data_IF_620448324929
#
_entry.id   IF_620448324929
#
_cell.length_a   1.000
_cell.length_b   1.000
_cell.length_c   1.000
_cell.angle_alpha   90.00
_cell.angle_beta   90.00
_cell.angle_gamma   90.00
#
_symmetry.space_group_name_H-M   'P 1'
#
loop_
_entity.id
_entity.type
_entity.pdbx_description
1 polymer ?
#
# COMPACT_ATOMS: atom_id res chain seq x y z
N UNK A 1 -11.30 -12.31 -12.65
CA UNK A 1 -11.52 -12.80 -14.26
C UNK A 1 -10.13 -12.46 -15.23
N UNK A 2 -10.48 -11.28 -15.53
CA UNK A 2 -9.72 -10.16 -16.32
C UNK A 2 -7.79 -11.15 -16.15
N UNK A 3 -7.25 -11.08 -15.08
CA UNK A 3 -6.44 -11.64 -14.86
C UNK A 3 -5.88 -13.19 -15.40
N UNK A 4 -7.42 -14.00 -14.62
CA UNK A 4 -7.25 -15.33 -15.09
C UNK A 4 -7.15 -15.64 -17.02
N UNK A 5 -8.07 -14.70 -17.51
CA UNK A 5 -7.89 -15.32 -18.97
C UNK A 5 -7.18 -14.44 -19.61
N UNK A 6 -6.27 -13.53 -19.21
CA UNK A 6 -4.91 -12.76 -19.42
C UNK A 6 -3.94 -13.59 -19.49
N UNK A 7 -3.63 -14.36 -18.26
CA UNK A 7 -3.05 -15.08 -17.96
C UNK A 7 -2.99 -16.54 -19.10
N UNK A 8 -4.09 -17.23 -19.44
CA UNK A 8 -4.36 -17.78 -20.02
C UNK A 8 -4.21 -17.62 -21.28
N UNK A 9 -4.67 -16.91 -22.18
CA UNK A 9 -4.14 -16.39 -23.51
C UNK A 9 -3.17 -15.91 -23.40
N UNK A 10 -1.90 -15.54 -22.88
CA UNK A 10 -0.68 -15.22 -23.01
C UNK A 10 -0.08 -16.44 -22.90
N UNK A 11 -0.11 -17.71 -22.08
CA UNK A 11 0.70 -19.21 -22.55
C UNK A 11 -0.07 -19.58 -23.26
N UNK A 12 -0.86 -19.96 -23.78
CA UNK A 12 -1.83 -20.15 -24.67
C UNK A 12 -0.93 -19.79 -25.90
N UNK A 13 -0.73 -18.69 -26.47
CA UNK A 13 0.08 -17.88 -27.74
C UNK A 13 1.27 -17.82 -27.44
N UNK A 14 2.43 -17.80 -26.38
CA UNK A 14 4.01 -17.79 -26.18
C UNK A 14 4.02 -18.86 -24.94
N UNK A 15 5.53 -19.46 -25.81
CA UNK A 15 5.60 -20.77 -24.66
C UNK A 15 5.99 -19.95 -23.32
N UNK A 16 5.96 -20.26 -22.15
CA UNK A 16 6.22 -19.86 -20.60
C UNK A 16 7.71 -19.29 -20.49
N UNK A 17 8.57 -19.77 -21.36
CA UNK A 17 9.92 -19.44 -21.61
C UNK A 17 10.46 -18.22 -22.07
N UNK A 18 9.76 -17.95 -22.60
CA UNK A 18 9.82 -16.86 -23.32
C UNK A 18 9.05 -15.65 -22.80
N UNK A 19 8.34 -15.65 -21.62
CA UNK A 19 7.57 -14.70 -21.14
C UNK A 19 8.30 -13.74 -20.15
N UNK A 20 9.68 -14.08 -19.88
CA UNK A 20 10.39 -13.74 -18.77
C UNK A 20 10.89 -12.38 -19.52
N UNK A 21 9.74 -11.25 -19.90
CA UNK A 21 11.04 -10.23 -20.24
C UNK A 21 9.94 -8.98 -19.46
N UNK A 22 10.43 -7.83 -19.69
CA UNK A 22 10.00 -6.39 -19.17
C UNK A 22 8.44 -6.18 -19.71
N UNK A 23 7.88 -6.75 -20.68
CA UNK A 23 6.71 -6.68 -21.39
C UNK A 23 6.14 -7.48 -22.19
N UNK A 24 5.69 -8.54 -21.39
CA UNK A 24 5.17 -9.56 -21.94
C UNK A 24 3.87 -9.73 -22.28
N UNK A 25 3.05 -9.04 -22.06
CA UNK A 25 1.74 -8.57 -22.75
C UNK A 25 1.93 -7.94 -24.26
N UNK A 26 3.13 -7.28 -24.61
CA UNK A 26 3.43 -6.66 -25.74
C UNK A 26 3.90 -8.22 -26.60
N UNK A 27 4.73 -8.94 -25.94
CA UNK A 27 5.60 -10.39 -26.49
C UNK A 27 4.35 -11.11 -27.13
N UNK A 28 3.59 -11.28 -25.77
CA UNK A 28 2.34 -11.45 -26.73
C UNK A 28 1.71 -11.35 -27.50
N UNK A 29 1.18 -10.29 -27.51
CA UNK A 29 0.65 -9.60 -28.81
C UNK A 29 1.61 -9.50 -30.23
N UNK A 30 2.62 -9.53 -30.01
CA UNK A 30 3.53 -9.40 -31.47
C UNK A 30 3.72 -11.20 -31.78
N UNK A 31 3.72 -11.46 -31.09
CA UNK A 31 3.75 -13.17 -31.67
C UNK A 31 2.24 -13.86 -32.22
N UNK A 32 1.01 -13.21 -31.89
CA UNK A 32 0.07 -13.21 -32.59
C UNK A 32 -0.29 -12.77 -33.82
N UNK A 33 1.11 -12.35 -34.85
CA UNK A 33 1.00 -11.70 -36.05
C UNK A 33 -0.29 -10.92 -36.16
N UNK A 34 -1.13 -10.02 -35.43
CA UNK A 34 -1.88 -8.95 -35.97
C UNK A 34 -1.73 -7.58 -35.37
N UNK A 35 -0.94 -7.02 -36.17
CA UNK A 35 -0.12 -6.08 -35.99
C UNK A 35 -1.14 -4.63 -35.84
N UNK A 36 -2.17 -4.50 -35.96
CA UNK A 36 -3.16 -3.92 -35.39
C UNK A 36 -3.50 -3.48 -34.06
N UNK A 37 -3.38 -4.42 -33.34
CA UNK A 37 -3.72 -4.98 -32.07
C UNK A 37 -2.81 -4.05 -31.17
N UNK A 38 -1.12 -4.42 -31.81
CA UNK A 38 -0.07 -3.60 -30.91
C UNK A 38 -0.24 -2.51 -30.48
N UNK A 39 -0.29 -1.72 -31.52
CA UNK A 39 -0.06 0.08 -30.95
C UNK A 39 -1.39 0.01 -29.79
N UNK A 40 -2.24 -0.13 -30.20
CA UNK A 40 -3.50 0.38 -29.27
C UNK A 40 -3.29 -0.13 -27.90
N UNK A 41 -2.89 -1.26 -28.10
CA UNK A 41 -2.64 -1.94 -26.80
C UNK A 41 -0.90 -1.85 -25.89
N UNK A 42 -0.22 -1.42 -26.42
CA UNK A 42 0.91 -0.63 -26.00
C UNK A 42 0.56 1.01 -25.58
N UNK A 43 0.17 1.52 -26.22
CA UNK A 43 -0.43 2.88 -25.64
C UNK A 43 -1.27 2.76 -24.69
N UNK A 44 -2.17 1.88 -24.54
CA UNK A 44 -3.08 1.63 -23.51
C UNK A 44 -2.26 1.28 -22.04
N UNK A 45 -1.79 0.34 -22.30
CA UNK A 45 -0.44 -0.53 -20.87
C UNK A 45 0.07 1.17 -20.52
N UNK A 46 1.02 1.74 -21.37
CA UNK A 46 1.78 3.26 -21.18
C UNK A 46 0.26 4.40 -20.21
N UNK A 47 -0.86 4.37 -20.87
CA UNK A 47 -1.73 5.51 -20.57
C UNK A 47 -2.13 5.05 -18.71
N UNK A 48 -2.30 3.51 -18.83
CA UNK A 48 -2.80 2.74 -17.67
C UNK A 48 -2.06 2.89 -16.52
N UNK A 49 -0.38 2.50 -17.18
CA UNK A 49 0.52 2.41 -15.55
C UNK A 49 1.25 3.79 -15.09
N UNK A 50 0.97 4.74 -16.07
CA UNK A 50 0.66 5.97 -15.89
C UNK A 50 -0.23 6.72 -14.73
N UNK A 51 -1.07 6.12 -14.73
CA UNK A 51 -2.47 6.60 -14.05
C UNK A 51 -2.60 6.17 -12.62
N UNK A 52 -1.64 4.85 -12.58
CA UNK A 52 -1.07 4.12 -11.33
C UNK A 52 -0.16 4.81 -10.80
N UNK A 53 0.68 5.20 -11.63
CA UNK A 53 2.21 5.59 -10.57
C UNK A 53 1.39 7.09 -10.12
N UNK A 54 0.73 8.02 -10.75
CA UNK A 54 0.07 9.21 -10.22
C UNK A 54 -0.63 8.86 -9.27
N UNK A 55 -1.87 8.02 -9.03
CA UNK A 55 -2.69 7.52 -7.82
C UNK A 55 -1.96 7.02 -6.75
N UNK A 56 -0.85 6.53 -7.10
CA UNK A 56 0.52 6.28 -5.66
C UNK A 56 1.03 6.80 -5.34
N UNK A 57 1.84 7.53 -6.03
CA UNK A 57 2.52 9.18 -5.52
C UNK A 57 1.49 10.18 -4.75
N UNK A 58 0.32 10.36 -5.30
CA UNK A 58 -0.76 10.75 -4.39
C UNK A 58 -1.07 10.87 -3.07
N UNK A 59 -0.95 9.29 -2.92
CA UNK A 59 -1.71 8.37 -1.35
C UNK A 59 -0.47 8.70 -0.58
N UNK A 60 1.05 8.54 -0.79
CA UNK A 60 2.06 8.83 0.63
C UNK A 60 2.14 9.95 1.01
N UNK A 61 1.95 11.26 0.72
CA UNK A 61 1.95 12.55 0.64
C UNK A 61 1.17 12.72 2.26
N UNK A 62 -0.23 12.07 1.96
CA UNK A 62 -1.35 11.74 2.65
C UNK A 62 -1.03 11.50 3.98
N UNK A 63 -0.55 10.03 3.92
CA UNK A 63 -0.52 9.29 5.13
C UNK A 63 1.12 9.97 5.96
N UNK A 64 2.03 10.38 5.36
CA UNK A 64 3.05 11.29 5.79
C UNK A 64 1.97 12.44 6.60
N UNK A 65 1.29 12.98 5.91
CA UNK A 65 0.57 14.42 6.77
C UNK A 65 -0.08 13.90 8.01
N UNK A 66 -1.06 12.64 7.99
CA UNK A 66 -1.53 12.01 8.91
C UNK A 66 -0.71 11.83 9.96
N UNK A 67 0.32 11.36 9.70
CA UNK A 67 1.74 10.67 10.84
C UNK A 67 2.12 11.90 11.69
N UNK A 68 2.46 12.66 10.63
CA UNK A 68 3.03 14.13 11.78
C UNK A 68 1.90 14.80 12.58
N UNK A 69 0.86 14.48 11.60
CA UNK A 69 -0.82 15.39 12.95
C UNK A 69 -0.79 14.65 13.75
N UNK A 70 -0.40 12.94 13.99
CA UNK A 70 -0.40 12.07 14.83
C UNK A 70 0.65 12.29 16.13
N UNK A 71 1.95 13.26 15.74
CA UNK A 71 3.28 13.58 16.43
C UNK A 71 4.27 12.75 16.28
N UNK A 72 4.12 11.90 15.37
CA UNK A 72 4.89 10.65 15.03
C UNK A 72 6.31 11.08 13.91
N UNK A 73 5.90 12.05 13.34
CA UNK A 73 7.11 12.68 12.71
C UNK A 73 7.36 14.18 12.56
N UNK A 74 8.41 14.92 12.18
CA UNK A 74 8.71 16.17 12.52
C UNK A 74 7.58 17.11 11.75
N UNK A 75 7.37 17.91 12.73
CA UNK A 75 6.13 19.01 12.40
C UNK A 75 6.86 19.67 11.06
N UNK A 76 7.74 19.82 10.62
CA UNK A 76 8.52 20.44 9.50
C UNK A 76 7.52 19.94 7.75
N UNK A 77 7.78 18.38 8.04
CA UNK A 77 7.12 17.38 7.17
C UNK A 77 5.69 17.74 6.64
N UNK A 78 5.09 18.34 7.22
CA UNK A 78 3.43 19.03 7.28
C UNK A 78 3.35 20.15 7.08
N UNK A 79 4.19 20.70 6.20
CA UNK A 79 4.08 22.51 5.66
C UNK A 79 3.17 21.69 4.84
N UNK A 80 1.51 22.33 4.52
CA UNK A 80 0.72 22.44 3.74
C UNK A 80 1.08 24.16 3.02
N UNK A 81 1.03 23.67 1.60
CA UNK A 81 1.00 24.98 1.01
C UNK A 81 -0.42 26.07 1.01
N UNK A 82 -0.27 27.13 1.23
CA UNK A 82 -1.20 28.39 1.88
C UNK A 82 -2.46 27.97 1.14
N UNK A 83 -2.06 28.42 -0.45
CA UNK A 83 -3.04 28.43 -1.60
C UNK A 83 -3.65 27.04 -2.39
N UNK A 84 -3.12 25.74 -2.02
CA UNK A 84 -3.49 24.79 -2.84
C UNK A 84 -3.61 23.64 -1.77
N UNK A 85 -3.63 23.75 -0.26
CA UNK A 85 -4.03 22.80 0.55
C UNK A 85 -2.86 21.70 0.68
N UNK A 86 -1.92 21.42 -0.31
CA UNK A 86 -1.12 20.23 -0.51
C UNK A 86 0.29 20.32 0.38
N UNK A 87 0.36 18.76 0.23
CA UNK A 87 1.72 18.96 1.55
C UNK A 87 2.76 18.61 -0.02
N UNK A 88 3.18 19.73 -0.28
CA UNK A 88 3.43 19.97 -1.35
C UNK A 88 5.33 19.21 -0.87
N UNK A 89 5.91 19.18 0.32
CA UNK A 89 7.48 18.93 0.64
C UNK A 89 7.54 17.51 0.55
N UNK A 90 6.70 17.25 1.00
CA UNK A 90 6.76 15.61 0.98
C UNK A 90 6.58 14.46 0.02
N UNK A 91 5.45 15.46 -1.04
CA UNK A 91 5.61 15.12 -2.45
C UNK A 91 6.61 15.14 -3.03
N UNK A 92 7.61 16.28 -3.09
CA UNK A 92 8.78 16.56 -3.83
C UNK A 92 9.93 15.35 -2.77
N UNK A 93 9.79 15.62 -1.85
CA UNK A 93 10.74 14.12 -1.10
C UNK A 93 10.42 13.07 -1.46
N UNK A 94 9.25 12.58 -1.21
CA UNK A 94 8.91 11.11 -2.04
C UNK A 94 8.94 10.88 -3.27
N UNK A 95 8.67 11.84 -3.93
CA UNK A 95 9.07 11.54 -5.98
C UNK A 95 10.57 11.71 -6.33
N UNK A 96 11.50 12.46 -5.69
CA UNK A 96 12.98 12.20 -6.01
C UNK A 96 13.50 10.90 -4.71
N UNK A 97 12.79 10.80 -4.12
CA UNK A 97 13.21 9.08 -3.09
C UNK A 97 12.50 7.92 -4.17
N UNK A 98 11.64 8.24 -4.60
CA UNK A 98 11.03 6.90 -6.07
C UNK A 98 11.93 7.01 -7.13
N UNK A 99 12.15 8.50 -7.63
CA UNK A 99 12.90 8.49 -9.12
C UNK A 99 13.92 7.62 -8.59
N UNK A 100 14.78 8.43 -7.32
CA UNK A 100 16.42 7.78 -7.43
C UNK A 100 16.24 6.34 -7.03
N UNK A 101 15.18 5.33 -6.25
CA UNK A 101 14.63 4.11 -6.23
C UNK A 101 14.65 2.98 -7.67
N UNK A 102 13.96 3.79 -8.62
CA UNK A 102 13.16 3.75 -9.75
C UNK A 102 15.09 3.34 -10.97
N UNK A 103 15.85 4.51 -10.85
CA UNK A 103 16.71 4.58 -11.27
C UNK A 103 18.32 3.44 -11.02
N UNK A 104 17.83 2.92 -9.66
CA UNK A 104 19.04 1.98 -8.99
C UNK A 104 18.59 0.59 -8.91
N UNK A 105 17.12 0.27 -8.38
CA UNK A 105 16.79 -0.78 -8.41
C UNK A 105 15.97 -1.75 -9.33
N UNK A 106 16.35 -3.08 -9.48
CA UNK A 106 16.15 -4.03 -10.00
C UNK A 106 14.29 -4.54 -9.98
N UNK A 107 13.33 -4.38 -11.47
CA UNK A 107 12.02 -4.30 -11.02
C UNK A 107 11.35 -5.70 -10.51
N UNK A 108 12.39 -6.65 -10.21
CA UNK A 108 12.49 -7.98 -9.49
C UNK A 108 12.57 -7.59 -7.38
N UNK A 109 13.36 -6.80 -7.33
CA UNK A 109 13.49 -6.59 -6.31
C UNK A 109 12.87 -5.74 -5.76
N UNK A 110 11.91 -4.44 -6.28
CA UNK A 110 10.99 -3.45 -6.34
C UNK A 110 9.91 -4.34 -5.86
N UNK A 111 9.44 -5.14 -7.00
CA UNK A 111 8.01 -5.89 -6.44
C UNK A 111 8.57 -6.57 -5.47
N UNK A 112 9.17 -7.86 -4.83
CA UNK A 112 9.61 -8.20 -3.81
C UNK A 112 9.56 -7.65 -2.50
N UNK A 113 10.27 -6.15 -2.51
CA UNK A 113 9.62 -5.36 -1.58
C UNK A 113 8.88 -4.66 -1.36
N UNK A 114 7.93 -4.35 -2.23
CA UNK A 114 6.28 -3.93 -2.49
C UNK A 114 5.40 -5.16 -1.80
N UNK A 115 5.75 -6.28 -2.36
CA UNK A 115 4.67 -7.45 -2.14
C UNK A 115 4.98 -8.00 -0.43
N UNK A 116 6.51 -8.27 0.33
CA UNK A 116 6.63 -8.25 1.47
C UNK A 116 5.85 -7.15 2.47
N UNK A 117 5.94 -5.71 2.05
CA UNK A 117 5.19 -4.95 3.03
C UNK A 117 3.76 -4.72 2.73
N UNK A 118 3.21 -5.20 1.42
CA UNK A 118 1.93 -5.12 1.11
C UNK A 118 0.75 -6.39 2.20
N UNK A 119 1.48 -7.52 1.74
CA UNK A 119 1.05 -8.59 2.54
C UNK A 119 1.49 -8.76 3.62
N UNK A 120 2.20 -8.21 4.72
CA UNK A 120 2.59 -7.81 6.10
C UNK A 120 1.33 -6.64 6.85
N UNK A 121 1.25 -5.66 5.93
CA UNK A 121 0.15 -4.56 6.01
C UNK A 121 -1.19 -5.72 5.94
N UNK A 122 -1.47 -6.42 5.28
CA UNK A 122 -2.38 -7.07 5.36
C UNK A 122 -3.01 -8.23 6.24
N UNK A 123 -1.80 -8.58 6.29
CA UNK A 123 -1.51 -9.77 8.04
C UNK A 123 -1.86 -9.19 9.07
N UNK A 124 -1.53 -7.66 9.40
CA UNK A 124 -1.64 -6.88 10.56
C UNK A 124 -3.22 -6.60 10.65
N UNK A 125 -4.21 -5.81 9.15
CA UNK A 125 -5.20 -5.42 9.65
C UNK A 125 -5.98 -6.49 9.10
N UNK A 126 -5.95 -7.92 9.01
CA UNK A 126 -6.73 -8.56 9.20
C UNK A 126 -6.63 -9.13 10.55
N UNK A 127 -5.78 -9.50 11.36
CA UNK A 127 -5.70 -9.61 12.88
C UNK A 127 -5.87 -8.40 13.37
N UNK A 128 -6.04 -6.97 12.63
CA UNK A 128 -6.52 -6.37 14.27
C UNK A 128 -7.75 -6.03 13.99
N UNK A 129 -8.48 -6.59 12.93
CA UNK A 129 -10.11 -6.64 12.91
C UNK A 129 -10.85 -7.86 13.43
N UNK A 130 -9.51 -9.08 13.98
CA UNK A 130 -10.43 -9.72 14.55
C UNK A 130 -10.28 -9.35 16.28
N UNK A 131 -8.92 -8.94 16.29
CA UNK A 131 -8.69 -8.00 17.67
C UNK A 131 -9.77 -7.22 18.54
N UNK A 132 -10.51 -6.29 17.72
CA UNK A 132 -11.06 -5.17 17.67
C UNK A 132 -12.59 -5.90 17.49
N UNK A 133 -12.91 -6.88 17.32
CA UNK A 133 -13.94 -7.74 17.30
C UNK A 133 -13.89 -8.48 18.47
N UNK A 134 -13.14 -8.66 19.14
CA UNK A 134 -13.46 -9.02 20.95
C UNK A 134 -12.86 -8.02 22.04
N UNK A 135 -12.42 -6.61 21.60
CA UNK A 135 -11.93 -5.81 22.42
C UNK A 135 -13.09 -4.54 22.19
N UNK A 136 -13.85 -4.63 21.39
CA UNK A 136 -14.36 -3.46 21.26
C UNK A 136 -16.04 -4.22 20.41
N UNK A 137 -16.81 -4.84 21.07
CA UNK A 137 -17.71 -5.39 20.37
C UNK A 137 -18.90 -4.37 19.92
N UNK A 138 -19.15 -3.55 21.18
CA UNK A 138 -20.26 -2.70 20.99
C UNK A 138 -20.24 -1.14 20.01
N UNK A 139 -19.09 -1.03 19.05
CA UNK A 139 -18.97 -0.62 18.35
C UNK A 139 -20.15 -0.22 16.99
N UNK A 140 -20.40 0.49 16.92
CA UNK A 140 -21.25 0.11 15.50
C UNK A 140 -20.52 -0.04 13.98
N UNK A 141 -20.66 -1.14 13.70
CA UNK A 141 -20.70 -1.61 11.93
C UNK A 141 -21.01 -1.51 10.89
N UNK A 142 -21.00 -0.17 10.05
CA UNK A 142 -22.35 -0.44 9.01
C UNK A 142 -21.80 -1.15 8.10
N UNK A 143 -20.60 -1.89 7.71
CA UNK A 143 -20.33 -3.21 7.19
C UNK A 143 -19.38 -4.18 7.71
N UNK A 144 -19.82 -5.19 7.68
CA UNK A 144 -19.70 -7.06 8.83
C UNK A 144 -19.18 -7.83 7.51
N UNK A 145 -17.44 -7.82 7.60
CA UNK A 145 -17.14 -9.03 6.87
C UNK A 145 -17.51 -10.32 7.70
N UNK A 146 -18.64 -11.15 6.07
CA UNK A 146 -19.25 -12.40 6.43
C UNK A 146 -17.90 -13.33 6.93
N UNK A 147 -18.37 -13.87 7.94
CA UNK A 147 -18.05 -15.39 8.50
C UNK A 147 -16.30 -14.82 9.02
N UNK A 148 -16.32 -13.49 9.82
CA UNK A 148 -15.06 -13.29 10.20
C UNK A 148 -13.85 -13.84 11.21
N UNK A 149 -14.82 -15.05 11.89
CA UNK A 149 -14.22 -15.98 12.25
C UNK A 149 -13.35 -16.81 11.40
N UNK A 150 -13.92 -16.96 10.22
CA UNK A 150 -13.26 -17.94 9.05
C UNK A 150 -12.41 -17.17 7.78
N UNK A 151 -13.41 -15.84 7.89
CA UNK A 151 -12.08 -14.89 7.05
C UNK A 151 -10.95 -14.03 7.53
N UNK A 152 -11.52 -13.69 8.41
CA UNK A 152 -10.30 -13.25 9.38
C UNK A 152 -8.60 -14.04 9.62
N UNK A 153 -8.79 -15.27 10.16
CA UNK A 153 -7.73 -16.48 10.26
C UNK A 153 -7.53 -16.56 8.70
N UNK A 154 -8.36 -16.66 7.80
CA UNK A 154 -7.71 -16.89 6.55
C UNK A 154 -6.94 -15.98 5.49
N UNK A 155 -7.31 -14.62 6.28
CA UNK A 155 -7.06 -13.80 5.65
C UNK A 155 -5.30 -13.75 6.03
N UNK A 156 -5.22 -14.03 7.28
CA UNK A 156 -3.40 -13.63 7.98
C UNK A 156 -2.75 -14.95 7.59
N UNK A 157 -3.49 -16.24 7.66
CA UNK A 157 -2.95 -17.25 6.86
C UNK A 157 -2.28 -16.83 5.37
N UNK A 158 -3.48 -16.91 4.41
CA UNK A 158 -3.07 -16.45 2.99
C UNK A 158 -1.71 -15.58 3.20
N UNK A 159 -1.93 -14.47 3.62
CA UNK A 159 -0.47 -13.42 3.42
C UNK A 159 0.89 -13.98 4.40
N UNK A 160 0.43 -14.63 5.34
CA UNK A 160 1.51 -14.95 6.19
C UNK A 160 2.42 -16.34 5.30
N UNK A 161 1.50 -16.79 4.47
CA UNK A 161 1.76 -18.41 3.76
C UNK A 161 2.76 -17.68 2.64
N UNK A 162 2.19 -16.45 1.51
CA UNK A 162 2.38 -15.81 0.43
C UNK A 162 3.95 -15.13 0.95
N UNK A 163 4.14 -14.75 2.38
CA UNK A 163 5.01 -14.34 2.79
C UNK A 163 6.38 -15.06 3.23
N UNK A 164 6.13 -16.14 3.11
CA UNK A 164 7.36 -17.56 3.89
C UNK A 164 8.07 -18.04 2.29
N UNK A 165 6.85 -17.79 1.02
CA UNK A 165 7.45 -18.03 -0.13
C UNK A 165 8.88 -16.90 -1.01
N UNK A 166 8.40 -16.08 -0.14
CA UNK A 166 9.65 -14.68 -0.80
C UNK A 166 10.94 -14.94 -0.19
N UNK A 167 12.12 -14.80 -0.80
CA UNK A 167 13.54 -15.00 -0.35
C UNK A 167 13.83 -14.75 1.10
N UNK A 168 14.68 -15.06 1.82
CA UNK A 168 15.27 -14.72 3.24
C UNK A 168 15.79 -13.27 2.84
N UNK A 169 16.16 -12.44 1.90
CA UNK A 169 16.59 -11.47 1.65
C UNK A 169 15.75 -10.50 1.81
N UNK A 170 13.94 -10.23 1.61
CA UNK A 170 13.46 -9.31 2.09
C UNK A 170 12.88 -9.51 3.27
N UNK A 171 13.32 -10.56 4.04
CA UNK A 171 12.48 -10.27 5.52
C UNK A 171 13.31 -9.80 5.71
N UNK A 172 15.07 -9.91 5.52
CA UNK A 172 15.83 -8.85 6.56
C UNK A 172 15.85 -8.04 5.97
N UNK A 173 15.64 -7.04 4.90
CA UNK A 173 15.19 -5.54 4.81
C UNK A 173 14.03 -5.26 5.33
N UNK A 174 12.60 -6.34 5.24
CA UNK A 174 11.78 -5.92 6.50
C UNK A 174 11.92 -5.46 7.52
N UNK A 175 12.42 -6.37 8.10
CA UNK A 175 13.16 -6.04 9.84
C UNK A 175 14.20 -5.06 10.01
N UNK A 176 15.17 -4.60 9.12
CA UNK A 176 15.55 -3.45 9.05
C UNK A 176 15.09 -2.15 8.55
N UNK A 177 14.19 -2.27 8.15
CA UNK A 177 13.25 -0.98 7.77
C UNK A 177 12.34 -1.38 9.15
N UNK A 178 12.15 -1.59 9.92
CA UNK A 178 10.86 -2.07 10.97
C UNK A 178 12.13 -1.63 12.37
N UNK A 179 13.17 -1.84 12.30
CA UNK A 179 14.38 -1.45 13.10
C UNK A 179 14.53 0.19 13.13
N UNK A 180 14.48 0.51 12.17
CA UNK A 180 14.86 1.92 11.45
C UNK A 180 13.78 2.62 11.80
N UNK A 181 12.32 2.15 11.72
CA UNK A 181 10.79 3.01 11.59
C UNK A 181 10.46 3.40 13.39
N UNK A 182 11.22 1.57 14.01
CA UNK A 182 11.67 1.82 15.50
C UNK A 182 12.79 2.53 16.16
N UNK A 183 13.75 3.06 15.63
CA UNK A 183 14.45 3.64 16.49
C UNK A 183 14.03 5.10 16.03
N UNK A 184 13.12 5.50 15.00
CA UNK A 184 12.79 6.92 14.72
C UNK A 184 11.85 7.08 15.71
N UNK A 185 10.57 6.32 16.55
CA UNK A 185 9.83 5.98 16.91
C UNK A 185 10.26 6.32 18.46
N UNK A 186 11.10 5.74 18.82
CA UNK A 186 11.47 6.02 20.01
C UNK A 186 12.66 6.90 20.45
N UNK A 187 12.99 7.47 19.30
CA UNK A 187 13.62 9.01 19.32
C UNK A 187 13.11 10.21 19.63
N UNK A 188 12.45 10.36 18.30
CA UNK A 188 11.10 11.43 18.42
C UNK A 188 9.92 10.59 18.48
N UNK A 189 8.90 9.99 18.44
CA UNK A 189 7.92 9.94 18.68
C UNK A 189 7.39 9.54 19.79
N UNK A 190 8.06 9.00 20.63
CA UNK A 190 7.94 9.08 22.16
C UNK A 190 7.87 10.12 22.76
N UNK A 191 8.49 10.83 22.34
CA UNK A 191 8.24 12.29 23.18
C UNK A 191 7.59 13.77 22.80
N UNK A 192 6.82 13.50 21.33
CA UNK A 192 6.18 14.43 20.91
C UNK A 192 4.56 13.52 20.12
N UNK A 193 4.30 12.53 20.63
CA UNK A 193 3.23 11.64 20.78
C UNK A 193 1.93 12.29 21.28
N UNK A 194 0.99 13.11 20.62
CA UNK A 194 -0.11 13.58 21.27
C UNK A 194 -1.31 12.97 21.57
N UNK A 195 -1.28 11.64 21.24
CA UNK A 195 -2.36 10.53 21.17
C UNK A 195 -2.83 10.66 22.90
N UNK A 196 -1.99 10.66 23.98
CA UNK A 196 -2.49 10.86 25.05
C UNK A 196 -3.26 11.99 25.52
N UNK A 197 -3.32 12.99 25.04
CA UNK A 197 -3.61 14.32 25.20
C UNK A 197 -5.19 14.40 24.33
N UNK A 198 -5.74 13.93 23.56
CA UNK A 198 -7.01 14.12 22.94
C UNK A 198 -7.91 13.22 23.52
N UNK A 199 -8.11 12.70 24.73
CA UNK A 199 -8.75 12.18 25.67
C UNK A 199 -8.65 12.62 26.81
N UNK A 200 -9.64 13.77 27.15
CA UNK A 200 -9.64 13.91 28.91
C UNK A 200 -10.10 13.14 29.36
N UNK A 201 -9.97 12.15 30.36
CA UNK A 201 -10.86 11.15 30.89
C UNK A 201 -11.94 11.19 31.56
N UNK A 202 -13.54 11.33 30.76
CA UNK A 202 -14.50 11.35 31.67
C UNK A 202 -15.00 12.52 30.76
N UNK A 203 -15.81 11.98 29.69
CA UNK A 203 -17.01 12.85 29.07
C UNK A 203 -17.55 11.44 28.22
N UNK A 204 -18.79 11.25 28.89
CA UNK A 204 -19.74 10.08 28.45
C UNK A 204 -20.40 10.49 27.25
N UNK A 205 -20.28 9.60 26.09
CA UNK A 205 -20.98 10.27 25.06
C UNK A 205 -22.24 11.14 24.86
N UNK A 206 -22.50 12.56 24.44
CA UNK A 206 -23.43 12.71 24.52
C UNK A 206 -24.48 12.48 23.11
N UNK A 207 -25.61 12.47 23.00
CA UNK A 207 -26.40 12.13 21.79
C UNK A 207 -25.96 13.26 20.89
N UNK A 208 -25.34 12.98 19.15
CA UNK A 208 -24.95 13.47 18.11
C UNK A 208 -26.15 14.63 17.85
N UNK A 209 -26.67 15.72 18.38
CA UNK A 209 -27.36 16.19 17.69
C UNK A 209 -26.92 16.74 16.15
N UNK A 210 -27.70 16.26 15.18
CA UNK A 210 -28.19 17.06 13.72
C UNK A 210 -27.59 18.65 13.54
N UNK A 211 -26.69 18.50 12.67
CA UNK A 211 -26.68 20.13 12.16
C UNK A 211 -26.92 20.44 10.56
N UNK A 212 -28.22 20.22 10.71
CA UNK A 212 -29.03 20.57 9.39
C UNK A 212 -28.83 22.32 9.41
N UNK A 213 -28.30 22.92 8.69
CA UNK A 213 -28.76 24.42 8.04
C UNK A 213 -27.40 24.86 7.35
#
# INVERSE_FOLDING_TARGET
ILYCLAGFVMTGVVNYKQLNVPDPVAVAIDAMNKGWLSGPVKLGAIAGLSSVILVMLLSQPRIFYTMSRDGLLPKAVSKVHPRFRTPWITTIITGVVVMIAAATIPISIAGELTSIGTLFAFAMVSAGVLYLRITQPEVERPFRAPFIWFTGPMGVLTSLILMLTLPLDTWIRLVVWMIIGLLIYFLYGKHHSVLGNRYPAGKTAGPVQEVVS
#
